data_IF_814268623718
#
_entry.id   IF_814268623718
#
_cell.length_a   1.000
_cell.length_b   1.000
_cell.length_c   1.000
_cell.angle_alpha   90.00
_cell.angle_beta   90.00
_cell.angle_gamma   90.00
#
_symmetry.space_group_name_H-M   'P 1'
#
loop_
_entity.id
_entity.type
_entity.pdbx_description
1 polymer ?
#
# COMPACT_ATOMS: atom_id res chain seq x y z
N UNK A 1 -12.52 -7.89 15.21
CA UNK A 1 -13.08 -7.43 14.07
C UNK A 1 -11.44 -7.61 12.71
N UNK A 2 -11.88 -7.33 11.79
CA UNK A 2 -10.97 -7.49 10.52
C UNK A 2 -10.05 -6.87 11.14
N UNK A 3 -9.74 -5.89 10.73
CA UNK A 3 -8.36 -5.01 10.98
C UNK A 3 -7.51 -5.52 12.49
N UNK A 4 -8.26 -5.67 13.26
CA UNK A 4 -7.76 -5.89 14.37
C UNK A 4 -7.04 -7.60 14.36
N UNK A 5 -7.62 -8.47 13.71
CA UNK A 5 -7.27 -9.85 13.45
C UNK A 5 -6.09 -9.57 12.58
N UNK A 6 -6.28 -8.69 11.53
CA UNK A 6 -4.86 -8.63 10.31
C UNK A 6 -3.52 -7.58 11.27
N UNK A 7 -3.74 -6.94 11.96
CA UNK A 7 -2.40 -6.11 12.29
C UNK A 7 -2.18 -6.83 14.07
N UNK A 8 -3.07 -7.95 14.62
CA UNK A 8 -2.73 -8.89 15.73
C UNK A 8 -1.92 -10.27 15.44
N UNK A 9 -1.91 -10.42 13.75
CA UNK A 9 -1.39 -11.87 13.26
C UNK A 9 0.13 -11.47 13.22
N UNK A 10 0.67 -12.82 13.72
CA UNK A 10 2.09 -13.09 14.14
C UNK A 10 2.31 -14.18 12.76
N UNK A 11 1.71 -15.33 12.78
CA UNK A 11 2.02 -16.44 11.87
C UNK A 11 0.95 -16.61 10.60
N UNK A 12 1.42 -17.29 9.52
CA UNK A 12 0.53 -17.84 9.02
C UNK A 12 -1.20 -18.20 9.04
N UNK A 13 -1.24 -18.72 10.00
CA UNK A 13 -2.17 -19.56 10.57
C UNK A 13 -3.28 -18.24 10.96
N UNK A 14 -3.06 -17.04 11.49
CA UNK A 14 -3.84 -16.32 12.42
C UNK A 14 -4.31 -15.39 11.08
N UNK A 15 -3.79 -15.46 9.93
CA UNK A 15 -4.57 -14.87 8.52
C UNK A 15 -5.57 -15.78 7.76
N UNK A 16 -5.53 -16.39 8.40
CA UNK A 16 -6.70 -17.47 7.58
C UNK A 16 -7.66 -16.95 7.66
N UNK A 17 -8.27 -16.63 6.10
CA UNK A 17 -9.93 -15.89 6.69
C UNK A 17 -10.17 -14.63 6.66
N UNK A 18 -8.68 -13.95 6.80
CA UNK A 18 -8.23 -12.33 6.92
C UNK A 18 -7.77 -11.94 6.23
N UNK A 19 -8.47 -10.97 5.21
CA UNK A 19 -7.97 -9.99 4.33
C UNK A 19 -8.78 -8.82 4.23
N UNK A 20 -8.13 -7.97 3.44
CA UNK A 20 -8.86 -6.87 3.44
C UNK A 20 -9.17 -6.68 1.60
N UNK A 21 -8.78 -7.34 1.43
CA UNK A 21 -9.17 -7.84 -0.39
C UNK A 21 -10.85 -7.89 -0.43
N UNK A 22 -11.35 -7.79 -1.75
CA UNK A 22 -12.88 -8.29 -1.29
C UNK A 22 -13.90 -7.27 -0.34
N UNK A 23 -13.10 -6.57 0.57
CA UNK A 23 -13.94 -5.57 1.92
C UNK A 23 -13.11 -4.05 1.02
N UNK A 24 -12.36 -3.85 0.58
CA UNK A 24 -11.96 -2.07 0.59
C UNK A 24 -11.94 -2.19 -1.00
N UNK A 25 -11.59 -3.37 -1.61
CA UNK A 25 -11.51 -3.30 -2.93
C UNK A 25 -11.53 -4.86 -3.58
N UNK A 26 -11.82 -4.82 -4.81
CA UNK A 26 -12.16 -6.11 -5.41
C UNK A 26 -11.57 -5.70 -7.06
N UNK A 27 -10.37 -6.65 -7.40
CA UNK A 27 -9.64 -6.21 -8.46
C UNK A 27 -9.52 -5.43 -9.02
N UNK A 28 -8.73 -3.82 -7.98
CA UNK A 28 -8.65 -2.46 -8.19
C UNK A 28 -9.91 -1.94 -8.31
N UNK A 29 -11.18 -2.37 -8.08
CA UNK A 29 -12.43 -1.19 -7.84
C UNK A 29 -12.56 -1.15 -6.62
N UNK A 30 -12.30 0.25 -6.27
CA UNK A 30 -12.58 0.64 -4.95
C UNK A 30 -14.15 1.39 -4.33
N UNK A 31 -14.15 0.35 -3.52
CA UNK A 31 -15.30 0.99 -2.49
C UNK A 31 -15.33 2.15 -1.94
N UNK A 32 -17.04 3.18 -1.12
CA UNK A 32 -16.47 3.92 -0.14
C UNK A 32 -16.04 3.98 1.09
N UNK A 33 -16.23 2.49 1.87
CA UNK A 33 -15.57 2.20 2.92
C UNK A 33 -13.82 2.17 3.07
N UNK A 34 -13.09 3.02 1.73
CA UNK A 34 -11.96 2.44 1.32
C UNK A 34 -11.25 3.42 1.68
N UNK A 35 -12.06 5.11 1.41
CA UNK A 35 -10.89 6.17 1.65
C UNK A 35 -10.48 6.26 3.63
N UNK A 36 -11.86 5.76 4.27
CA UNK A 36 -11.16 5.88 5.60
C UNK A 36 -10.41 4.42 6.11
N UNK A 37 -10.44 3.58 5.79
CA UNK A 37 -9.73 2.62 5.84
C UNK A 37 -8.42 2.90 4.98
N UNK A 38 -8.26 3.92 4.17
CA UNK A 38 -6.55 4.09 3.95
C UNK A 38 -5.93 4.92 5.23
N UNK A 39 -6.53 5.57 5.71
CA UNK A 39 -6.09 6.30 6.78
C UNK A 39 -5.48 5.35 8.54
N UNK A 40 -6.65 4.22 8.14
CA UNK A 40 -6.43 3.16 8.98
C UNK A 40 -5.29 2.38 8.91
N UNK A 41 -5.34 2.28 7.94
CA UNK A 41 -4.12 1.17 7.12
C UNK A 41 -2.66 2.23 7.37
N UNK A 42 -2.59 3.46 6.82
CA UNK A 42 -1.83 4.50 7.29
C UNK A 42 -1.05 4.30 8.60
N UNK A 43 -1.95 4.50 9.51
CA UNK A 43 -2.16 4.36 11.10
C UNK A 43 -1.14 3.01 11.57
N UNK A 44 -2.00 1.69 11.34
CA UNK A 44 -1.26 0.79 11.85
C UNK A 44 0.17 0.98 11.16
N UNK A 45 0.83 0.92 9.55
CA UNK A 45 2.05 0.70 9.45
C UNK A 45 2.74 1.72 9.82
N UNK A 46 2.73 2.95 10.79
CA UNK A 46 3.03 3.38 11.30
C UNK A 46 3.57 2.62 12.81
N UNK A 47 2.89 2.03 13.19
CA UNK A 47 3.15 0.82 14.31
C UNK A 47 3.91 -0.29 14.30
N UNK A 48 4.55 -1.27 15.59
CA UNK A 48 4.76 -2.00 15.36
C UNK A 48 4.34 -3.43 14.79
N UNK A 49 4.52 -3.97 13.72
CA UNK A 49 3.37 -5.19 12.86
C UNK A 49 4.26 -6.38 12.48
N UNK A 50 3.96 -7.66 12.83
CA UNK A 50 4.62 -8.40 12.26
C UNK A 50 4.40 -8.73 10.91
N UNK A 51 5.71 -9.25 10.09
CA UNK A 51 6.07 -8.67 8.58
C UNK A 51 4.83 -9.64 7.88
N UNK A 52 4.19 -10.16 8.12
CA UNK A 52 2.57 -10.98 7.61
C UNK A 52 2.11 -9.47 7.67
N UNK A 53 1.03 -9.00 8.50
CA UNK A 53 0.17 -7.44 8.78
C UNK A 53 0.87 -6.95 7.81
N UNK A 54 2.01 -6.09 8.26
CA UNK A 54 3.08 -5.11 7.26
C UNK A 54 2.78 -5.42 5.71
N UNK A 55 2.92 -6.57 5.04
CA UNK A 55 2.81 -7.29 3.93
C UNK A 55 1.51 -7.01 3.53
N UNK A 56 0.56 -7.67 4.54
CA UNK A 56 -1.03 -7.60 3.80
C UNK A 56 -1.34 -6.04 3.81
N UNK A 57 -1.27 -5.38 4.73
CA UNK A 57 -1.14 -3.86 4.66
C UNK A 57 -0.79 -2.79 3.24
N UNK A 58 0.55 -3.80 3.01
CA UNK A 58 1.50 -2.53 2.11
C UNK A 58 0.65 -3.12 0.99
N UNK A 59 0.43 -4.27 0.52
CA UNK A 59 -0.39 -4.74 -0.69
C UNK A 59 -2.11 -4.02 -1.24
N UNK A 60 -2.63 -4.36 0.12
CA UNK A 60 -3.94 -3.39 -0.04
C UNK A 60 -3.88 -1.91 -0.30
N UNK A 61 -2.62 -1.56 0.17
CA UNK A 61 -2.13 0.16 0.18
C UNK A 61 -1.88 0.26 -1.42
N UNK A 62 -1.21 -0.95 -2.21
CA UNK A 62 -0.74 -0.63 -3.42
C UNK A 62 -1.89 -0.65 -4.34
N UNK A 63 -2.89 -1.96 -4.36
CA UNK A 63 -4.14 -2.13 -5.15
C UNK A 63 -5.16 -0.65 -4.90
N UNK A 64 -5.04 -0.42 -3.84
CA UNK A 64 -5.75 1.03 -3.28
C UNK A 64 -5.35 2.03 -4.06
N UNK A 65 -3.87 2.45 -3.99
CA UNK A 65 -3.06 3.62 -4.68
C UNK A 65 -3.27 3.08 -6.59
N UNK A 66 -3.06 1.90 -7.10
CA UNK A 66 -3.64 1.49 -8.39
C UNK A 66 -5.02 2.30 -9.13
N UNK A 67 -6.12 1.69 -7.76
CA UNK A 67 -7.38 1.38 -8.20
C UNK A 67 -8.16 3.06 -8.69
N UNK A 68 -8.94 2.74 -9.65
CA UNK A 68 -10.13 3.70 -9.84
C UNK A 68 -11.49 2.98 -9.29
N UNK A 69 -12.49 4.54 -9.31
CA UNK A 69 -14.13 4.30 -8.46
C UNK A 69 -14.49 3.50 -9.70
N UNK A 70 -15.38 2.76 -9.37
CA UNK A 70 -16.57 2.44 -10.38
C UNK A 70 -17.26 3.42 -11.55
N UNK A 71 -16.53 3.57 -12.50
CA UNK A 71 -17.44 4.23 -13.27
C UNK A 71 -18.93 4.04 -14.37
N UNK A 72 -18.88 2.99 -13.73
CA UNK A 72 -20.68 2.72 -14.42
C UNK A 72 -21.75 4.05 -14.13
N UNK A 73 -21.47 4.74 -12.54
CA UNK A 73 -22.36 5.77 -12.28
C UNK A 73 -21.71 6.68 -11.70
N UNK A 74 -21.25 7.35 -12.32
CA UNK A 74 -21.03 8.71 -11.80
C UNK A 74 -22.38 9.29 -10.84
N UNK A 75 -21.73 9.60 -9.63
CA UNK A 75 -22.73 10.58 -8.45
C UNK A 75 -22.00 11.77 -9.57
N UNK A 76 -23.18 12.74 -9.40
CA UNK A 76 -23.03 14.10 -10.08
C UNK A 76 -22.40 14.95 -8.60
N UNK A 77 -21.50 15.69 -8.43
CA UNK A 77 -20.71 15.87 -7.27
C UNK A 77 -19.89 15.49 -6.34
N UNK A 78 -19.59 14.18 -7.15
CA UNK A 78 -18.52 13.10 -6.25
C UNK A 78 -17.16 13.36 -6.84
N UNK A 79 -16.08 13.64 -6.21
CA UNK A 79 -14.25 13.38 -6.60
C UNK A 79 -14.52 11.80 -6.94
N UNK A 80 -13.74 11.93 -7.92
CA UNK A 80 -13.24 10.40 -8.42
C UNK A 80 -12.73 9.50 -6.77
N UNK A 81 -13.24 8.13 -6.37
CA UNK A 81 -13.03 7.51 -5.22
C UNK A 81 -11.64 7.14 -5.39
N UNK A 82 -10.78 7.04 -6.24
CA UNK A 82 -9.84 6.24 -6.66
C UNK A 82 -9.09 7.66 -6.77
N UNK A 83 -9.38 8.86 -7.01
CA UNK A 83 -8.32 10.36 -6.83
C UNK A 83 -7.90 10.22 -4.95
N UNK A 84 -9.29 10.15 -4.56
CA UNK A 84 -9.45 10.32 -3.51
C UNK A 84 -8.59 9.22 -2.33
N UNK A 85 -8.56 8.60 -2.99
CA UNK A 85 -8.02 6.92 -2.14
C UNK A 85 -6.71 7.71 -2.43
N UNK A 86 -5.73 7.97 -3.71
CA UNK A 86 -4.55 8.29 -3.87
C UNK A 86 -4.15 9.39 -2.96
N UNK A 87 -4.98 10.79 -2.92
CA UNK A 87 -4.92 11.76 -2.03
C UNK A 87 -4.79 11.36 -0.69
N UNK A 88 -5.50 10.67 -0.06
CA UNK A 88 -5.34 10.14 1.61
C UNK A 88 -3.95 9.41 1.45
N UNK A 89 -4.18 8.40 0.68
CA UNK A 89 -2.63 7.66 0.70
C UNK A 89 -0.83 8.54 1.02
N UNK A 90 -1.19 9.62 0.07
CA UNK A 90 0.14 10.33 -0.02
C UNK A 90 0.11 11.23 1.36
N UNK A 91 -0.73 10.99 2.07
CA UNK A 91 -0.24 12.21 3.45
C UNK A 91 0.42 10.92 4.04
N UNK A 92 0.47 9.62 3.60
CA UNK A 92 1.63 8.95 4.65
C UNK A 92 2.93 8.51 3.71
N UNK A 93 3.11 9.53 2.84
CA UNK A 93 4.10 9.38 1.64
C UNK A 93 5.39 9.29 2.53
N UNK A 94 5.63 10.07 3.60
CA UNK A 94 7.17 10.00 4.01
C UNK A 94 7.28 8.68 4.81
N UNK A 95 6.08 7.53 5.24
CA UNK A 95 5.76 6.49 5.93
C UNK A 95 6.55 5.40 4.83
N UNK A 96 5.76 5.50 3.65
CA UNK A 96 6.06 4.34 2.83
C UNK A 96 7.33 4.71 2.03
N UNK A 97 8.12 5.89 1.70
CA UNK A 97 9.22 5.91 1.52
C UNK A 97 10.38 5.51 2.79
N UNK A 98 9.98 5.73 3.70
CA UNK A 98 10.77 5.08 4.74
C UNK A 98 10.80 3.33 5.28
N UNK A 99 9.94 3.13 4.78
CA UNK A 99 9.76 1.41 4.45
C UNK A 99 10.38 1.05 3.68
N UNK A 100 10.40 1.47 2.62
CA UNK A 100 10.85 1.23 1.10
C UNK A 100 12.52 1.30 1.14
N UNK A 101 12.85 2.23 1.96
CA UNK A 101 14.26 2.33 2.60
C UNK A 101 14.86 1.71 3.21
N UNK A 102 14.20 1.33 4.64
CA UNK A 102 14.66 0.60 5.59
C UNK A 102 14.07 -0.59 5.81
N UNK A 103 12.95 -1.17 5.43
CA UNK A 103 12.44 -2.10 5.54
C UNK A 103 12.89 -3.33 4.66
N UNK A 104 12.29 -4.57 4.58
CA UNK A 104 12.35 -5.45 3.74
C UNK A 104 12.81 -5.71 2.41
N UNK A 105 12.99 -6.40 1.57
CA UNK A 105 13.07 -5.97 0.24
C UNK A 105 11.89 -6.10 -0.52
N UNK A 106 10.95 -7.16 0.26
CA UNK A 106 9.33 -7.57 -0.53
C UNK A 106 8.42 -6.00 0.27
N UNK A 107 8.88 -5.16 1.08
CA UNK A 107 8.03 -4.77 1.46
C UNK A 107 8.94 -2.97 0.57
N UNK A 108 9.64 -3.28 0.35
CA UNK A 108 10.47 -1.87 -0.12
C UNK A 108 10.04 -2.26 -1.53
N UNK A 109 9.45 -3.12 -2.48
CA UNK A 109 9.47 -3.28 -3.96
C UNK A 109 7.68 -2.51 -4.14
N UNK A 110 7.13 -3.56 -2.88
CA UNK A 110 5.47 -2.82 -2.70
C UNK A 110 5.56 -1.22 -2.55
N UNK A 111 6.50 -0.81 -1.84
CA UNK A 111 7.12 0.74 -1.60
C UNK A 111 6.77 1.50 -2.70
N UNK A 112 7.89 1.33 -3.55
CA UNK A 112 8.37 1.75 -4.55
C UNK A 112 6.95 1.71 -5.63
N UNK A 113 6.08 0.27 -5.73
CA UNK A 113 5.04 0.56 -6.55
C UNK A 113 3.92 1.77 -6.16
N UNK A 114 4.05 2.12 -4.69
CA UNK A 114 3.14 2.58 -3.88
C UNK A 114 3.26 4.26 -4.65
N UNK A 115 4.82 4.26 -4.16
CA UNK A 115 5.54 5.47 -5.60
C UNK A 115 5.30 5.62 -6.26
N UNK A 116 5.06 4.60 -7.38
CA UNK A 116 4.40 4.63 -8.70
C UNK A 116 3.15 5.47 -9.19
N UNK A 117 2.12 4.96 -8.20
CA UNK A 117 1.46 5.52 -8.35
C UNK A 117 0.51 7.30 -8.05
N UNK A 118 1.76 7.08 -7.25
CA UNK A 118 1.59 8.68 -6.61
C UNK A 118 2.13 9.75 -7.25
N UNK A 119 3.28 8.84 -8.00
CA UNK A 119 3.84 9.95 -8.84
C UNK A 119 3.63 10.25 -10.38
N UNK A 120 2.38 10.06 -11.30
CA UNK A 120 1.80 10.56 -12.16
C UNK A 120 1.72 12.01 -12.41
N UNK A 121 3.36 12.30 -12.52
CA UNK A 121 3.17 14.32 -12.68
C UNK A 121 4.04 14.81 -11.30
N UNK A 122 5.03 13.44 -10.76
CA UNK A 122 5.28 14.32 -8.90
C UNK A 122 6.74 13.79 -9.25
N UNK A 123 7.79 14.70 -9.76
CA UNK A 123 9.11 14.54 -9.75
C UNK A 123 9.59 13.82 -8.30
N UNK A 124 9.04 14.41 -6.85
CA UNK A 124 9.59 13.55 -5.58
C UNK A 124 8.92 12.26 -5.73
N UNK A 125 8.19 11.98 -5.63
CA UNK A 125 7.71 10.24 -5.89
C UNK A 125 8.69 9.43 -6.88
N UNK A 126 8.72 10.04 -8.09
CA UNK A 126 9.41 9.31 -9.20
C UNK A 126 11.34 9.27 -8.71
N UNK A 127 11.85 10.23 -8.50
CA UNK A 127 12.78 10.13 -7.86
C UNK A 127 13.33 9.25 -6.12
N UNK A 128 11.95 9.07 -5.60
CA UNK A 128 12.19 8.13 -4.11
C UNK A 128 11.39 6.65 -4.48
N UNK A 129 11.13 6.48 -5.38
CA UNK A 129 10.58 5.42 -6.14
C UNK A 129 11.98 4.90 -6.84
N UNK A 130 12.47 5.47 -7.31
CA UNK A 130 13.85 5.07 -8.07
C UNK A 130 14.87 5.10 -7.41
N UNK A 131 14.87 5.32 -6.13
CA UNK A 131 15.86 5.59 -5.13
C UNK A 131 15.67 3.97 -4.19
N UNK A 132 14.53 3.68 -3.75
CA UNK A 132 14.40 2.09 -3.55
C UNK A 132 14.16 1.62 -4.24
N UNK A 133 13.94 0.97 -5.66
CA UNK A 133 13.93 0.60 -6.67
C UNK A 133 15.98 -0.19 -6.86
N UNK A 134 16.80 0.53 -6.62
CA UNK A 134 18.06 0.52 -6.30
C UNK A 134 18.37 -0.22 -5.53
N UNK A 135 17.89 0.58 -4.28
CA UNK A 135 18.26 -0.50 -3.33
C UNK A 135 18.12 -1.71 -2.87
N UNK A 136 16.82 -2.06 -3.95
CA UNK A 136 16.14 -3.36 -4.20
C UNK A 136 17.23 -4.23 -5.00
N UNK A 137 17.54 -3.52 -5.84
CA UNK A 137 18.55 -4.14 -7.19
C UNK A 137 19.74 -4.76 -6.28
N UNK A 138 20.17 -3.18 -5.66
CA UNK A 138 21.60 -3.84 -5.24
C UNK A 138 21.55 -4.98 -3.96
N UNK A 139 20.84 -5.31 -3.18
CA UNK A 139 20.47 -6.25 -2.03
C UNK A 139 20.22 -7.54 -3.18
N UNK A 140 19.77 -7.41 -4.19
CA UNK A 140 19.36 -9.13 -4.81
C UNK A 140 20.98 -9.32 -5.52
N UNK A 141 21.57 -8.59 -6.01
CA UNK A 141 22.93 -8.73 -6.25
C UNK A 141 23.98 -9.58 -5.24
N UNK A 142 23.91 -8.92 -3.99
CA UNK A 142 24.78 -9.23 -2.92
C UNK A 142 24.59 -10.92 -2.57
N UNK A 143 22.88 -10.90 -3.19
CA UNK A 143 22.80 -12.17 -2.33
C UNK A 143 22.94 -13.53 -3.41
N UNK A 144 23.05 -13.18 -4.75
CA UNK A 144 23.36 -14.39 -5.41
C UNK A 144 24.86 -14.93 -5.23
N UNK A 145 24.69 -16.25 -4.76
CA UNK A 145 25.46 -17.03 -4.52
C UNK A 145 26.78 -17.09 -6.26
N UNK A 146 28.35 -17.39 -5.71
CA UNK A 146 29.13 -17.05 -6.82
C UNK A 146 29.38 -18.74 -7.38
#
# INVERSE_FOLDING_TARGET
MLFEAIITAETPRDMIGYTLANHVELNTIIFECTVPAVSVILAALAGELSSLARRELLQTLSFVAAGSGDDSEPVPGRTNLGDECRARAQEGFWLIVQIGLTGRAEDADTAADICEYFGLGDEKSSFYQALIRKRVSAKARRQRPR
#
